data_IF_621503466971
#
_entry.id   IF_621503466971
#
_cell.length_a   1.000
_cell.length_b   1.000
_cell.length_c   1.000
_cell.angle_alpha   90.00
_cell.angle_beta   90.00
_cell.angle_gamma   90.00
#
_symmetry.space_group_name_H-M   'P 1'
#
loop_
_entity.id
_entity.type
_entity.pdbx_description
1 polymer ?
#
# COMPACT_ATOMS: atom_id res chain seq x y z
N UNK A 1 15.39 -21.20 -23.53
CA UNK A 1 14.84 -20.67 -22.71
C UNK A 1 14.92 -19.80 -22.79
N UNK A 2 13.82 -18.78 -22.59
CA UNK A 2 13.64 -17.30 -22.80
C UNK A 2 12.17 -17.04 -21.09
N UNK A 3 11.84 -17.30 -20.67
CA UNK A 3 10.93 -17.61 -19.28
C UNK A 3 10.94 -18.74 -19.09
N UNK A 4 11.52 -18.65 -16.96
CA UNK A 4 11.48 -19.60 -16.07
C UNK A 4 10.76 -19.55 -15.35
N UNK A 5 9.62 -20.16 -14.57
CA UNK A 5 8.93 -20.24 -13.62
C UNK A 5 8.94 -21.01 -12.58
N UNK A 6 9.31 -20.81 -11.63
CA UNK A 6 9.65 -21.83 -10.62
C UNK A 6 8.48 -21.75 -9.57
N UNK A 7 7.66 -21.95 -8.86
CA UNK A 7 7.08 -22.53 -7.97
C UNK A 7 7.28 -23.54 -6.77
N UNK A 8 7.83 -22.96 -5.42
CA UNK A 8 8.40 -24.46 -4.61
C UNK A 8 7.38 -23.73 -3.22
N UNK A 9 6.25 -24.67 -2.94
CA UNK A 9 5.89 -24.34 -2.10
C UNK A 9 4.27 -24.02 -1.65
N UNK A 10 3.89 -24.13 -3.23
CA UNK A 10 2.65 -22.88 -3.03
C UNK A 10 1.70 -24.04 -3.45
N UNK A 11 0.64 -23.54 -2.74
CA UNK A 11 -0.59 -24.15 -2.52
C UNK A 11 -1.33 -24.01 -4.11
N UNK A 12 -1.61 -24.60 -5.08
CA UNK A 12 -2.67 -24.86 -6.17
C UNK A 12 -3.88 -24.58 -5.38
N UNK A 13 -4.81 -23.74 -6.15
CA UNK A 13 -5.93 -23.84 -5.98
C UNK A 13 -6.90 -24.69 -6.26
N UNK A 14 -6.37 -25.78 -7.42
CA UNK A 14 -7.20 -26.01 -7.85
C UNK A 14 -8.15 -27.87 -7.23
N UNK A 15 -8.02 -27.81 -6.77
CA UNK A 15 -8.10 -29.61 -5.44
C UNK A 15 -9.49 -28.84 -4.82
N UNK A 16 -10.11 -27.69 -5.00
CA UNK A 16 -11.53 -27.31 -3.86
C UNK A 16 -12.55 -27.12 -4.56
N UNK A 17 -13.28 -27.97 -4.91
CA UNK A 17 -15.06 -28.31 -4.87
C UNK A 17 -15.44 -27.32 -4.46
N UNK A 18 -15.76 -26.28 -5.29
CA UNK A 18 -17.11 -25.52 -5.12
C UNK A 18 -18.02 -25.30 -4.05
N UNK A 19 -17.81 -25.09 -3.06
CA UNK A 19 -17.94 -24.07 -1.69
C UNK A 19 -17.35 -22.87 -2.00
N UNK A 20 -18.49 -22.05 -2.12
CA UNK A 20 -17.89 -20.57 -2.09
C UNK A 20 -18.21 -19.79 -0.76
N UNK A 21 -17.36 -20.19 0.12
CA UNK A 21 -17.71 -19.26 1.70
C UNK A 21 -18.05 -18.00 1.47
N UNK A 22 -18.49 -17.56 2.38
CA UNK A 22 -18.94 -16.08 2.15
C UNK A 22 -18.22 -15.12 2.50
N UNK A 23 -18.25 -13.63 2.18
CA UNK A 23 -17.15 -12.27 2.16
C UNK A 23 -16.47 -12.40 3.43
N UNK A 24 -17.18 -12.82 4.27
CA UNK A 24 -16.54 -12.46 5.87
C UNK A 24 -15.49 -13.55 6.33
N UNK A 25 -14.85 -14.35 5.48
CA UNK A 25 -13.37 -14.92 5.79
C UNK A 25 -12.18 -14.43 5.19
N UNK A 26 -11.70 -13.65 6.06
CA UNK A 26 -10.67 -12.58 6.62
C UNK A 26 -9.76 -13.23 5.80
N UNK A 27 -8.43 -11.68 4.91
CA UNK A 27 -7.27 -12.52 4.42
C UNK A 27 -6.25 -13.30 5.16
N UNK A 28 -6.39 -14.19 6.05
CA UNK A 28 -5.82 -15.10 6.23
C UNK A 28 -6.14 -15.94 5.31
N UNK A 29 -4.83 -16.78 4.91
CA UNK A 29 -5.18 -17.83 4.04
C UNK A 29 -6.25 -18.77 4.28
N UNK A 30 -7.44 -18.79 3.35
CA UNK A 30 -8.39 -19.27 3.48
C UNK A 30 -8.85 -20.64 5.12
N UNK A 31 -9.65 -20.17 5.75
CA UNK A 31 -9.50 -21.05 7.25
C UNK A 31 -9.51 -22.49 6.65
N UNK A 32 -9.63 -23.26 5.82
CA UNK A 32 -9.26 -24.50 4.69
C UNK A 32 -7.70 -24.72 4.69
N UNK A 33 -6.89 -23.29 4.82
CA UNK A 33 -5.59 -23.26 4.98
C UNK A 33 -4.68 -23.93 6.30
N UNK A 34 -5.80 -23.39 7.52
CA UNK A 34 -5.58 -23.78 8.67
C UNK A 34 -5.64 -24.71 8.80
N UNK A 35 -6.95 -25.31 8.58
CA UNK A 35 -7.71 -26.72 8.43
C UNK A 35 -6.96 -27.81 8.33
N UNK A 36 -6.39 -27.83 7.31
CA UNK A 36 -5.99 -28.58 6.12
C UNK A 36 -4.75 -28.89 6.50
N UNK A 37 -3.87 -27.78 7.37
CA UNK A 37 -2.30 -26.83 7.15
C UNK A 37 -1.85 -27.58 5.59
N UNK A 38 -2.33 -26.84 5.10
CA UNK A 38 -1.54 -27.29 3.50
C UNK A 38 -0.78 -25.76 3.57
N UNK A 39 -0.96 -24.74 4.06
CA UNK A 39 -0.47 -23.72 4.38
C UNK A 39 1.22 -24.14 4.77
N UNK A 40 1.54 -25.07 4.43
CA UNK A 40 2.72 -25.44 5.03
C UNK A 40 4.11 -25.05 4.99
N UNK A 41 4.19 -23.83 4.89
CA UNK A 41 5.71 -23.05 5.04
C UNK A 41 7.06 -24.11 5.30
N UNK A 42 7.84 -24.32 4.89
CA UNK A 42 9.17 -25.31 5.14
C UNK A 42 9.12 -24.95 7.05
N UNK A 43 8.51 -26.07 7.49
CA UNK A 43 8.97 -25.75 9.04
C UNK A 43 10.06 -26.42 9.75
N UNK A 44 10.95 -25.57 10.70
CA UNK A 44 11.59 -26.16 11.49
C UNK A 44 12.06 -27.54 12.11
N UNK A 45 10.25 -28.35 11.81
CA UNK A 45 10.15 -29.58 12.67
C UNK A 45 10.30 -30.62 11.09
N UNK A 46 10.18 -29.78 10.04
CA UNK A 46 10.96 -31.36 9.06
C UNK A 46 12.39 -30.90 8.29
N UNK A 47 13.57 -29.91 8.89
CA UNK A 47 14.32 -30.03 8.29
C UNK A 47 14.67 -30.67 7.46
N UNK A 48 14.43 -31.83 7.08
CA UNK A 48 15.21 -32.86 6.33
C UNK A 48 14.54 -32.66 4.67
N UNK A 49 13.07 -31.93 4.43
CA UNK A 49 12.56 -31.36 3.26
C UNK A 49 13.13 -30.23 2.90
N UNK A 50 13.44 -29.38 3.82
CA UNK A 50 14.21 -27.98 3.54
C UNK A 50 15.29 -27.86 2.65
N UNK A 51 16.00 -28.91 3.71
CA UNK A 51 17.75 -29.21 3.47
C UNK A 51 17.81 -29.55 1.64
N UNK A 52 17.05 -30.53 1.56
CA UNK A 52 16.51 -31.02 0.45
C UNK A 52 16.06 -30.12 -0.76
N UNK A 53 15.58 -29.25 -0.70
CA UNK A 53 14.61 -28.04 -1.52
C UNK A 53 15.72 -27.06 -1.71
N UNK A 54 16.92 -26.81 -0.87
CA UNK A 54 17.45 -25.91 -0.96
C UNK A 54 19.22 -26.59 -1.84
N UNK A 55 19.08 -27.58 -2.14
CA UNK A 55 20.14 -28.60 -2.20
C UNK A 55 19.37 -28.60 -4.21
N UNK A 56 18.65 -29.00 -3.98
CA UNK A 56 18.06 -29.17 -5.63
C UNK A 56 17.87 -27.77 -6.10
N UNK A 57 17.54 -26.43 -5.30
CA UNK A 57 17.67 -25.07 -5.88
C UNK A 57 18.82 -24.33 -6.03
N UNK A 58 19.94 -25.27 -5.50
CA UNK A 58 21.27 -24.57 -5.77
C UNK A 58 22.20 -25.33 -6.94
N UNK A 59 21.29 -26.62 -7.03
CA UNK A 59 21.88 -27.21 -7.81
C UNK A 59 21.43 -26.92 -9.34
N UNK A 60 19.94 -26.46 -9.65
CA UNK A 60 19.58 -25.71 -10.76
C UNK A 60 19.97 -24.71 -11.10
N UNK A 61 20.59 -24.12 -10.00
CA UNK A 61 21.24 -22.58 -10.16
C UNK A 61 22.67 -22.95 -11.12
N UNK A 62 23.47 -23.44 -10.37
CA UNK A 62 24.60 -24.20 -11.21
C UNK A 62 24.45 -24.79 -12.85
N UNK A 63 23.46 -25.63 -12.94
CA UNK A 63 22.86 -25.75 -14.19
C UNK A 63 22.67 -24.57 -14.97
N UNK A 64 21.55 -23.98 -14.76
CA UNK A 64 20.91 -22.59 -15.42
C UNK A 64 22.72 -21.79 -15.76
N UNK A 65 23.54 -21.41 -14.78
CA UNK A 65 24.36 -20.60 -14.94
C UNK A 65 25.06 -20.66 -16.42
N UNK A 66 25.35 -21.33 -16.82
CA UNK A 66 26.15 -21.65 -18.11
C UNK A 66 25.48 -22.02 -19.27
N UNK A 67 24.47 -22.33 -19.12
CA UNK A 67 23.55 -22.46 -20.20
C UNK A 67 22.26 -21.58 -20.80
N UNK A 68 22.48 -20.31 -20.15
CA UNK A 68 21.17 -19.03 -20.05
C UNK A 68 22.53 -18.40 -20.63
N UNK A 69 21.99 -17.01 -22.06
CA UNK A 69 22.82 -16.59 -22.50
C UNK A 69 22.52 -15.31 -21.60
N UNK A 70 22.95 -13.80 -21.50
CA UNK A 70 23.09 -12.89 -20.87
C UNK A 70 21.62 -12.21 -21.19
N UNK A 71 21.12 -11.48 -20.48
CA UNK A 71 19.44 -10.76 -20.79
C UNK A 71 18.69 -11.30 -21.32
N UNK A 72 19.01 -12.61 -21.47
CA UNK A 72 17.66 -13.92 -22.04
C UNK A 72 16.53 -14.31 -21.39
N UNK A 73 16.62 -14.75 -19.97
CA UNK A 73 16.08 -15.33 -18.98
C UNK A 73 14.92 -14.33 -18.11
N UNK A 74 13.82 -14.59 -18.26
CA UNK A 74 13.11 -14.02 -17.22
C UNK A 74 12.87 -15.13 -15.88
N UNK A 75 13.16 -14.47 -15.36
CA UNK A 75 13.17 -15.34 -13.79
C UNK A 75 11.65 -15.17 -13.12
N UNK A 76 11.02 -16.53 -12.77
CA UNK A 76 9.84 -15.83 -12.02
C UNK A 76 10.16 -16.80 -10.78
N UNK A 77 10.29 -16.61 -9.71
CA UNK A 77 10.43 -17.68 -8.47
C UNK A 77 9.35 -17.18 -7.42
N UNK A 78 8.40 -18.49 -6.90
CA UNK A 78 7.42 -18.25 -5.42
C UNK A 78 8.16 -19.21 -5.09
N UNK A 79 8.10 -18.68 -3.77
CA UNK A 79 9.07 -19.42 -2.76
C UNK A 79 8.77 -19.29 -1.16
N UNK A 80 7.35 -19.72 -0.79
CA UNK A 80 7.35 -19.55 0.53
C UNK A 80 7.69 -20.45 1.83
N UNK A 81 9.02 -19.22 2.52
CA UNK A 81 9.76 -19.85 2.88
C UNK A 81 9.30 -19.31 4.72
N UNK A 82 9.46 -19.92 5.77
CA UNK A 82 9.14 -19.97 6.88
C UNK A 82 10.11 -18.66 7.87
N UNK A 83 11.36 -18.41 7.21
CA UNK A 83 12.02 -17.21 8.44
C UNK A 83 12.70 -17.05 7.39
N UNK A 84 13.49 -15.55 7.83
CA UNK A 84 14.52 -14.98 7.40
C UNK A 84 16.00 -15.63 6.87
N UNK A 85 16.39 -16.36 7.60
CA UNK A 85 17.61 -17.48 7.45
C UNK A 85 17.22 -18.47 6.30
N UNK A 86 15.88 -19.20 6.13
CA UNK A 86 15.89 -19.65 4.86
C UNK A 86 15.69 -18.73 3.87
N UNK A 87 15.32 -17.65 3.85
CA UNK A 87 15.16 -16.96 2.43
C UNK A 87 16.26 -16.29 2.89
N UNK A 88 17.65 -16.16 3.32
CA UNK A 88 18.70 -16.04 3.11
C UNK A 88 19.40 -16.96 1.93
N UNK A 89 19.34 -18.17 2.74
CA UNK A 89 19.96 -19.63 2.33
C UNK A 89 19.54 -19.83 0.70
N UNK A 90 18.28 -19.53 0.39
CA UNK A 90 17.18 -19.80 -0.53
C UNK A 90 18.04 -18.76 -2.20
N UNK A 91 18.58 -17.46 -1.37
CA UNK A 91 18.31 -16.22 -2.30
C UNK A 91 20.14 -16.42 -2.56
N UNK A 92 20.93 -17.09 -1.59
CA UNK A 92 22.53 -17.37 -1.87
C UNK A 92 22.57 -17.76 -3.24
N UNK A 93 22.41 -18.65 -3.93
CA UNK A 93 22.94 -19.21 -5.34
C UNK A 93 22.61 -18.18 -6.18
N UNK A 94 21.54 -17.62 -6.06
CA UNK A 94 21.55 -16.26 -7.16
C UNK A 94 22.38 -15.32 -7.13
N UNK A 95 22.64 -14.96 -5.80
CA UNK A 95 23.44 -13.62 -5.44
C UNK A 95 25.35 -14.02 -5.55
N UNK A 96 25.51 -15.38 -5.36
CA UNK A 96 26.68 -15.67 -5.53
C UNK A 96 27.02 -16.03 -7.24
N UNK A 97 25.98 -15.70 -8.28
CA UNK A 97 26.17 -15.35 -9.63
C UNK A 97 26.16 -14.59 -10.39
N UNK A 98 26.92 -13.38 -9.77
CA UNK A 98 26.77 -12.12 -11.21
C UNK A 98 27.26 -12.04 -12.24
N UNK A 99 27.00 -13.45 -12.82
CA UNK A 99 27.07 -13.85 -14.08
C UNK A 99 25.74 -13.92 -14.70
N UNK A 100 24.90 -14.45 -13.96
CA UNK A 100 23.74 -14.55 -14.62
C UNK A 100 22.72 -13.81 -14.61
N UNK A 101 22.94 -12.59 -15.59
CA UNK A 101 22.05 -11.16 -15.83
C UNK A 101 20.77 -11.65 -16.78
N UNK A 102 19.96 -11.94 -15.85
CA UNK A 102 18.58 -11.81 -16.02
C UNK A 102 17.89 -10.44 -16.81
N UNK A 103 17.04 -10.82 -17.77
CA UNK A 103 16.01 -10.13 -18.48
C UNK A 103 15.24 -9.33 -17.62
N UNK A 104 14.19 -9.83 -16.63
CA UNK A 104 13.41 -9.64 -15.84
C UNK A 104 13.72 -10.73 -14.38
N UNK A 105 13.72 -10.67 -13.51
CA UNK A 105 13.06 -11.13 -12.11
C UNK A 105 12.38 -10.85 -11.05
N UNK A 106 11.46 -11.57 -10.94
CA UNK A 106 10.34 -11.58 -10.17
C UNK A 106 10.79 -12.40 -8.61
N UNK A 107 10.38 -12.30 -7.24
CA UNK A 107 11.21 -13.09 -6.38
C UNK A 107 9.19 -13.26 -5.28
N UNK A 108 8.82 -13.84 -4.60
CA UNK A 108 8.18 -13.90 -3.98
C UNK A 108 8.74 -15.19 -2.64
N UNK A 109 9.32 -14.49 -1.48
CA UNK A 109 9.87 -15.56 -0.47
C UNK A 109 8.66 -15.87 0.63
N UNK A 110 7.34 -15.07 0.61
CA UNK A 110 6.40 -15.49 1.60
C UNK A 110 5.05 -15.18 1.11
N UNK A 111 4.01 -15.92 1.38
CA UNK A 111 2.80 -15.69 1.03
C UNK A 111 2.49 -14.92 2.54
N UNK A 112 2.48 -15.66 3.95
CA UNK A 112 2.19 -15.13 5.01
C UNK A 112 3.07 -14.60 6.27
N UNK A 113 3.74 -13.86 6.19
CA UNK A 113 4.59 -12.78 7.21
C UNK A 113 3.92 -12.27 7.55
N UNK A 114 3.00 -10.95 7.05
CA UNK A 114 1.99 -9.87 7.54
C UNK A 114 0.53 -10.30 8.45
N UNK A 115 1.52 -11.55 9.45
CA UNK A 115 0.19 -11.56 10.82
C UNK A 115 -0.13 -10.34 11.37
N UNK A 116 -0.82 -9.10 11.30
CA UNK A 116 -1.40 -8.00 11.72
C UNK A 116 -0.65 -8.43 13.37
N UNK A 117 0.05 -7.80 14.31
CA UNK A 117 0.88 -7.30 15.21
C UNK A 117 1.78 -8.31 15.27
N UNK A 118 2.49 -8.76 14.68
CA UNK A 118 4.21 -8.99 14.60
C UNK A 118 5.27 -8.72 13.84
N UNK A 119 5.57 -7.65 14.53
CA UNK A 119 6.20 -6.27 14.60
C UNK A 119 8.07 -6.65 14.42
N UNK A 120 8.16 -7.66 14.24
CA UNK A 120 10.06 -7.84 14.33
C UNK A 120 10.63 -8.80 13.14
N UNK A 121 9.40 -8.76 12.09
CA UNK A 121 9.97 -9.03 10.31
C UNK A 121 10.48 -7.85 9.56
N UNK A 122 11.54 -8.18 9.67
CA UNK A 122 12.49 -7.11 8.40
C UNK A 122 12.63 -7.95 7.10
N UNK A 123 12.79 -7.16 5.88
CA UNK A 123 12.97 -7.95 4.46
C UNK A 123 14.16 -8.13 4.51
N UNK A 124 14.25 -9.50 4.32
CA UNK A 124 15.79 -10.24 4.21
C UNK A 124 16.92 -9.13 3.67
N UNK A 125 18.29 -9.24 4.31
CA UNK A 125 18.83 -8.68 3.78
C UNK A 125 19.54 -8.86 2.39
N UNK A 126 19.56 -10.45 2.34
CA UNK A 126 19.78 -10.50 0.87
C UNK A 126 18.84 -10.39 -0.23
N UNK A 127 17.49 -10.24 -0.22
CA UNK A 127 16.49 -9.86 -1.19
C UNK A 127 16.54 -8.01 -1.37
N UNK A 128 16.73 -6.99 -0.42
CA UNK A 128 17.11 -6.19 -0.78
C UNK A 128 18.62 -6.04 -1.45
N UNK A 129 19.62 -7.29 -1.00
CA UNK A 129 21.15 -7.44 -2.29
C UNK A 129 20.61 -7.78 -3.20
N UNK A 130 20.02 -8.37 -3.61
CA UNK A 130 19.19 -9.09 -4.72
C UNK A 130 18.33 -8.16 -5.45
N UNK A 131 17.74 -6.93 -5.11
CA UNK A 131 16.96 -6.05 -5.65
C UNK A 131 18.41 -4.97 -5.95
N UNK A 132 19.31 -4.69 -5.40
CA UNK A 132 20.68 -3.62 -5.63
C UNK A 132 21.05 -4.79 -6.58
N UNK A 133 21.42 -5.56 -6.57
CA UNK A 133 21.96 -6.19 -7.84
C UNK A 133 21.46 -5.88 -9.27
N UNK A 134 19.93 -6.24 -8.92
CA UNK A 134 19.16 -6.09 -9.96
C UNK A 134 19.13 -4.65 -10.66
N UNK A 135 18.78 -3.61 -9.81
CA UNK A 135 19.21 -2.42 -10.43
C UNK A 135 20.45 -2.01 -10.64
N UNK A 136 21.76 -2.79 -10.29
CA UNK A 136 22.82 -2.40 -10.88
C UNK A 136 23.27 -2.98 -12.21
N UNK A 137 22.75 -4.72 -12.47
CA UNK A 137 22.47 -4.60 -13.68
C UNK A 137 21.43 -4.16 -14.99
N UNK A 138 20.59 -3.87 -14.42
CA UNK A 138 20.13 -2.39 -15.17
C UNK A 138 20.80 -1.41 -15.75
N UNK A 139 21.35 -0.71 -14.33
CA UNK A 139 22.11 0.45 -15.35
C UNK A 139 23.23 0.33 -15.48
N UNK A 140 23.96 -1.04 -15.14
CA UNK A 140 25.43 -1.43 -16.13
C UNK A 140 24.53 -1.66 -17.70
N UNK A 141 23.69 -2.24 -17.95
CA UNK A 141 23.01 -2.04 -19.44
C UNK A 141 22.73 -1.14 -20.02
N UNK A 142 21.80 -0.11 -19.02
CA UNK A 142 22.13 1.35 -19.52
C UNK A 142 23.24 2.06 -19.94
N UNK A 143 24.31 1.73 -19.12
CA UNK A 143 25.52 2.53 -19.24
C UNK A 143 26.32 1.86 -20.54
N UNK A 144 25.94 0.63 -20.88
CA UNK A 144 26.49 -0.01 -22.43
C UNK A 144 25.88 0.55 -23.14
N UNK A 145 24.61 1.45 -23.27
CA UNK A 145 23.57 2.13 -24.25
C UNK A 145 24.26 3.06 -24.32
N UNK A 146 24.60 3.84 -23.40
CA UNK A 146 25.09 5.00 -23.03
C UNK A 146 26.29 5.17 -23.84
N UNK A 147 27.59 3.99 -23.28
CA UNK A 147 28.89 4.30 -24.43
C UNK A 147 28.85 4.05 -25.68
N UNK A 148 28.04 4.03 -26.23
CA UNK A 148 27.89 4.36 -27.51
C UNK A 148 27.29 5.73 -27.81
N UNK A 149 26.57 6.55 -27.17
CA UNK A 149 26.27 7.99 -27.25
C UNK A 149 27.33 8.72 -26.56
N UNK A 150 28.43 9.23 -27.37
CA UNK A 150 29.37 10.50 -27.77
C UNK A 150 29.34 11.21 -26.40
N UNK A 151 30.51 11.52 -25.73
CA UNK A 151 30.28 12.20 -25.06
C UNK A 151 29.74 13.60 -24.29
N UNK A 152 28.78 13.51 -24.38
CA UNK A 152 27.52 14.29 -24.23
C UNK A 152 27.36 14.86 -22.50
N UNK A 153 28.26 15.74 -22.23
CA UNK A 153 27.70 16.69 -20.80
C UNK A 153 26.55 15.97 -19.85
N UNK A 154 26.79 14.98 -18.60
CA UNK A 154 26.00 14.70 -18.16
C UNK A 154 24.70 16.00 -17.87
N UNK A 155 23.28 15.89 -17.72
CA UNK A 155 22.59 17.05 -17.60
C UNK A 155 22.29 17.36 -16.53
N UNK A 156 22.83 18.57 -15.88
CA UNK A 156 22.49 19.08 -14.59
C UNK A 156 21.40 20.11 -14.34
N UNK A 157 20.71 19.03 -13.87
CA UNK A 157 19.41 19.22 -12.93
C UNK A 157 19.58 20.98 -12.70
N UNK A 158 20.30 20.71 -11.40
CA UNK A 158 20.53 22.27 -10.44
C UNK A 158 20.74 23.30 -11.79
N UNK A 159 21.77 23.38 -12.79
CA UNK A 159 21.70 24.27 -13.69
C UNK A 159 20.57 24.94 -14.01
N UNK A 160 18.92 24.67 -13.81
CA UNK A 160 17.99 24.55 -14.40
C UNK A 160 17.23 25.99 -13.50
N UNK A 161 16.46 26.63 -14.27
CA UNK A 161 15.64 27.61 -13.40
C UNK A 161 14.44 26.81 -12.55
N UNK A 162 14.50 27.10 -11.32
CA UNK A 162 13.47 26.49 -10.35
C UNK A 162 12.34 26.12 -11.15
N UNK A 163 11.52 26.68 -12.07
CA UNK A 163 10.39 26.22 -12.46
C UNK A 163 10.33 25.15 -13.22
N UNK A 164 11.24 25.28 -14.16
CA UNK A 164 11.61 23.86 -15.07
C UNK A 164 11.90 22.73 -14.26
N UNK A 165 12.84 22.61 -13.10
CA UNK A 165 13.27 21.84 -12.16
C UNK A 165 11.92 21.35 -11.50
N UNK A 166 10.95 22.03 -11.33
CA UNK A 166 9.68 21.75 -10.96
C UNK A 166 8.66 21.06 -11.60
N UNK A 167 8.53 21.73 -12.83
CA UNK A 167 7.90 20.98 -14.20
C UNK A 167 8.68 19.36 -14.14
N UNK A 168 9.66 19.33 -13.96
CA UNK A 168 10.60 18.27 -14.20
C UNK A 168 9.99 16.85 -12.94
N UNK A 169 9.99 17.49 -11.73
CA UNK A 169 9.21 16.55 -10.80
C UNK A 169 7.71 16.90 -10.72
N UNK A 170 6.90 17.27 -11.89
CA UNK A 170 5.43 17.15 -11.98
C UNK A 170 5.33 15.86 -12.64
N UNK A 171 6.47 15.47 -13.69
CA UNK A 171 7.00 14.01 -14.12
C UNK A 171 7.54 13.22 -13.45
N UNK A 172 7.41 13.03 -12.41
CA UNK A 172 8.34 12.23 -12.05
C UNK A 172 7.64 11.28 -10.67
N UNK A 173 7.88 10.28 -10.00
CA UNK A 173 7.14 9.69 -9.18
C UNK A 173 6.57 10.26 -7.70
N UNK A 174 7.33 11.54 -7.70
CA UNK A 174 6.85 12.80 -6.39
C UNK A 174 5.51 12.90 -6.66
N UNK A 175 4.76 12.91 -7.94
CA UNK A 175 3.06 13.11 -8.14
C UNK A 175 2.89 11.39 -8.08
N UNK A 176 2.02 11.11 -6.71
CA UNK A 176 1.63 10.05 -6.74
C UNK A 176 0.41 9.81 -7.80
N UNK A 177 -0.10 8.78 -8.48
CA UNK A 177 -1.10 8.17 -9.08
C UNK A 177 -1.81 8.62 -8.15
N UNK A 178 -2.28 8.22 -7.18
CA UNK A 178 -3.43 7.67 -6.12
C UNK A 178 -3.44 9.18 -5.37
N UNK A 179 -4.35 8.78 -4.44
CA UNK A 179 -4.43 9.41 -3.30
C UNK A 179 -3.07 8.74 -1.81
N UNK A 180 -2.68 9.44 -1.45
CA UNK A 180 -1.92 9.31 -0.29
C UNK A 180 -2.49 9.18 1.07
N UNK A 181 -2.15 8.47 1.50
CA UNK A 181 -2.72 8.83 2.94
C UNK A 181 -2.31 9.17 3.94
N UNK A 182 -2.45 9.88 4.85
CA UNK A 182 -1.46 10.24 5.92
C UNK A 182 -2.43 10.09 7.84
N UNK A 183 -0.98 9.51 8.27
CA UNK A 183 -1.06 9.10 9.58
C UNK A 183 -0.29 9.96 10.69
N UNK A 184 -0.77 9.60 11.55
CA UNK A 184 0.05 10.60 12.61
C UNK A 184 0.67 9.32 13.52
N UNK A 185 0.02 8.38 14.09
CA UNK A 185 0.49 7.08 14.48
C UNK A 185 0.60 6.54 13.11
N UNK A 186 1.98 6.53 12.83
CA UNK A 186 3.03 5.34 12.28
C UNK A 186 2.61 3.96 13.55
N UNK A 187 1.71 3.00 13.01
CA UNK A 187 1.73 2.16 13.19
C UNK A 187 2.57 1.76 13.86
N UNK A 188 3.02 0.87 15.14
CA UNK A 188 4.20 0.00 15.85
C UNK A 188 4.64 -0.25 14.89
N UNK A 189 4.09 -1.37 13.72
CA UNK A 189 4.52 -1.79 12.80
C UNK A 189 5.88 -1.21 11.87
N UNK A 190 5.28 0.09 11.63
CA UNK A 190 5.97 1.10 10.81
C UNK A 190 7.12 1.97 11.30
N UNK A 191 7.42 1.20 13.08
CA UNK A 191 8.79 1.87 13.53
C UNK A 191 9.97 1.49 13.15
N UNK A 192 10.11 0.76 12.01
CA UNK A 192 11.23 0.07 11.39
C UNK A 192 11.64 0.88 9.61
N UNK A 193 10.35 1.61 8.86
CA UNK A 193 10.65 2.31 7.84
C UNK A 193 12.10 3.22 8.20
N UNK A 194 12.86 3.23 7.22
CA UNK A 194 14.11 3.92 7.67
C UNK A 194 14.22 5.41 7.37
N UNK A 195 12.72 5.87 6.56
CA UNK A 195 12.43 7.38 6.23
C UNK A 195 11.24 7.59 6.72
N UNK A 196 11.32 8.30 7.65
CA UNK A 196 9.70 8.72 8.50
C UNK A 196 8.79 10.00 7.65
N UNK A 197 8.62 9.66 6.64
CA UNK A 197 7.35 10.00 5.62
C UNK A 197 5.98 9.78 6.42
N UNK A 198 5.18 10.32 6.96
CA UNK A 198 3.91 10.45 6.99
C UNK A 198 2.92 10.58 6.50
N UNK A 199 3.40 10.31 4.84
CA UNK A 199 2.32 10.18 4.05
C UNK A 199 3.23 8.34 3.06
N UNK A 200 1.93 7.80 3.43
CA UNK A 200 1.96 6.55 2.46
C UNK A 200 1.43 5.97 1.60
N UNK A 201 0.88 5.29 0.66
CA UNK A 201 0.03 5.01 0.15
C UNK A 201 -0.61 4.16 0.57
N UNK A 202 -2.05 4.60 0.54
CA UNK A 202 -3.21 3.35 1.55
C UNK A 202 -3.16 1.64 0.99
N UNK A 203 -2.69 1.42 -0.34
CA UNK A 203 -2.32 0.37 -0.90
C UNK A 203 -1.48 -0.22 -0.49
N UNK A 204 -0.43 0.24 0.24
CA UNK A 204 0.72 -0.50 0.65
C UNK A 204 0.07 -1.30 2.03
N UNK A 205 -0.71 -0.74 2.89
CA UNK A 205 -1.46 -1.41 4.14
C UNK A 205 -2.34 -2.61 4.08
N UNK A 206 -1.81 -4.31 4.21
CA UNK A 206 -3.14 -4.79 4.92
C UNK A 206 -3.99 -4.49 5.79
N UNK A 207 -4.69 -3.83 6.29
CA UNK A 207 -5.62 -3.98 6.84
C UNK A 207 -6.96 -4.55 6.18
N UNK A 208 -7.47 -5.75 6.75
CA UNK A 208 -8.02 -6.74 6.17
C UNK A 208 -9.69 -6.27 5.91
N UNK A 209 -9.90 -4.81 5.47
CA UNK A 209 -11.10 -4.24 5.90
C UNK A 209 -11.06 -3.30 3.83
N UNK A 210 -9.58 -3.25 3.97
CA UNK A 210 -8.98 -2.53 2.26
C UNK A 210 -8.91 -3.07 1.05
N UNK A 211 -9.61 -3.52 0.13
CA UNK A 211 -9.67 -3.92 -1.29
C UNK A 211 -7.99 -4.02 -1.28
N UNK A 212 -7.80 -5.41 -1.95
CA UNK A 212 -6.40 -5.67 -2.06
C UNK A 212 -5.77 -4.61 -2.50
N UNK A 213 -4.68 -4.36 -2.23
CA UNK A 213 -3.02 -3.38 -3.09
C UNK A 213 -3.54 -3.73 -3.85
N UNK A 214 -4.12 -2.59 -5.16
CA UNK A 214 -4.27 -3.14 -6.48
C UNK A 214 -2.64 -2.87 -6.96
N UNK A 215 -2.09 -4.22 -7.57
CA UNK A 215 -0.83 -4.69 -7.68
C UNK A 215 -0.76 -4.29 -8.97
N UNK A 216 0.28 -3.93 -9.45
CA UNK A 216 -0.01 -3.55 -11.16
C UNK A 216 -0.14 -4.80 -11.94
N UNK A 217 -0.31 -5.69 -11.52
CA UNK A 217 -0.36 -7.18 -12.35
C UNK A 217 1.04 -7.55 -13.43
N UNK A 218 1.92 -6.86 -13.19
CA UNK A 218 2.94 -6.78 -13.97
C UNK A 218 4.39 -7.71 -13.22
N UNK A 219 4.04 -7.74 -11.66
CA UNK A 219 5.19 -8.10 -10.78
C UNK A 219 4.80 -10.06 -11.19
N UNK A 220 4.35 -10.52 -11.99
CA UNK A 220 4.17 -12.05 -12.19
C UNK A 220 3.37 -12.51 -13.10
N UNK A 221 3.25 -13.81 -13.89
CA UNK A 221 2.68 -13.98 -15.05
C UNK A 221 1.79 -14.77 -14.57
N UNK A 222 1.20 -14.79 -13.09
CA UNK A 222 0.22 -15.37 -12.42
C UNK A 222 -0.41 -14.01 -11.71
N UNK A 223 -1.49 -13.83 -11.87
CA UNK A 223 -2.54 -12.61 -10.97
C UNK A 223 -2.92 -12.96 -9.98
N UNK A 224 -2.63 -14.40 -9.68
CA UNK A 224 -3.08 -15.00 -8.36
C UNK A 224 -1.92 -14.57 -7.16
N UNK A 225 -0.72 -14.43 -7.62
CA UNK A 225 0.81 -13.94 -6.73
C UNK A 225 1.38 -12.69 -6.97
N UNK A 226 0.85 -11.90 -6.49
CA UNK A 226 1.42 -10.35 -6.34
C UNK A 226 2.83 -10.52 -5.62
N UNK A 227 4.69 -10.17 -6.86
CA UNK A 227 5.36 -10.06 -6.47
C UNK A 227 6.16 -8.68 -6.28
N UNK A 228 5.32 -7.68 -5.73
CA UNK A 228 5.25 -6.02 -5.66
C UNK A 228 6.08 -5.92 -3.98
N UNK A 229 6.93 -4.72 -3.93
CA UNK A 229 7.52 -4.95 -3.22
C UNK A 229 7.08 -4.46 -1.74
N UNK A 230 5.31 -3.98 -1.91
CA UNK A 230 4.52 -3.37 -1.02
C UNK A 230 4.34 -4.76 0.31
N UNK A 231 4.75 -6.28 -0.91
CA UNK A 231 4.79 -7.08 0.01
C UNK A 231 6.05 -7.34 0.69
N UNK A 232 6.38 -7.36 1.94
CA UNK A 232 7.82 -7.28 2.08
C UNK A 232 8.54 -8.21 2.15
N UNK A 233 8.42 -9.40 1.57
CA UNK A 233 9.09 -11.09 0.88
C UNK A 233 9.13 -10.97 -0.94
N UNK A 234 8.88 -10.10 -1.22
CA UNK A 234 8.68 -10.19 -3.09
C UNK A 234 9.53 -8.72 -3.48
N UNK A 235 10.12 -9.45 -4.56
CA UNK A 235 10.98 -8.17 -5.62
C UNK A 235 10.49 -8.81 -7.04
N UNK A 236 10.39 -7.37 -7.80
CA UNK A 236 10.12 -7.89 -9.19
C UNK A 236 10.62 -6.55 -9.77
N UNK A 237 11.67 -6.83 -10.81
CA UNK A 237 12.33 -5.67 -12.02
C UNK A 237 11.10 -5.23 -12.81
N UNK A 238 10.27 -5.27 -13.07
CA UNK A 238 9.03 -5.31 -13.59
C UNK A 238 7.84 -5.00 -13.02
N UNK A 239 7.78 -4.20 -11.73
CA UNK A 239 6.88 -3.78 -11.03
C UNK A 239 7.22 -2.34 -11.40
N UNK A 240 5.65 -2.19 -11.43
CA UNK A 240 5.33 -0.22 -11.45
C UNK A 240 3.89 -0.25 -10.54
N UNK A 241 4.50 -0.68 -9.14
CA UNK A 241 3.09 -0.22 -8.48
C UNK A 241 4.19 1.09 -7.70
N UNK A 242 3.63 2.11 -7.83
CA UNK A 242 4.16 3.32 -7.33
C UNK A 242 4.76 2.86 -5.61
N UNK A 243 5.84 3.19 -5.13
CA UNK A 243 6.52 3.85 -4.18
C UNK A 243 6.53 5.08 -3.95
N UNK A 244 6.62 5.68 -2.98
CA UNK A 244 7.26 6.98 -2.33
C UNK A 244 8.62 7.30 -2.63
N UNK A 245 8.95 7.96 -3.68
CA UNK A 245 10.63 7.94 -4.07
C UNK A 245 11.62 8.73 -3.54
N UNK A 246 11.45 8.00 -2.50
CA UNK A 246 12.42 8.31 -1.10
C UNK A 246 13.83 8.60 -2.08
N UNK A 247 13.86 8.18 -2.72
CA UNK A 247 15.99 8.42 -3.30
C UNK A 247 15.80 9.82 -3.75
N UNK A 248 15.11 10.40 -4.15
CA UNK A 248 15.12 12.16 -4.50
C UNK A 248 15.51 13.01 -3.46
N UNK A 249 15.38 13.10 -2.18
CA UNK A 249 15.39 13.52 -0.98
C UNK A 249 16.92 12.60 -0.71
N UNK A 250 17.63 12.16 -1.19
CA UNK A 250 18.83 11.00 -1.38
C UNK A 250 20.18 11.36 -1.65
N UNK A 251 19.06 12.43 -2.94
CA UNK A 251 20.40 12.67 -4.19
C UNK A 251 21.26 13.83 -3.45
N UNK A 252 20.68 15.23 -3.56
CA UNK A 252 21.38 16.08 -2.71
C UNK A 252 20.41 16.97 -2.24
N UNK A 253 21.26 18.04 -1.64
CA UNK A 253 20.53 19.43 -1.00
C UNK A 253 19.61 20.18 -1.54
N UNK A 254 19.84 20.41 -2.69
CA UNK A 254 18.65 21.07 -3.66
C UNK A 254 17.65 20.41 -4.51
N UNK A 255 18.16 18.77 -4.87
CA UNK A 255 17.07 17.84 -5.13
C UNK A 255 15.82 17.24 -3.42
N UNK A 256 16.54 17.70 -2.74
CA UNK A 256 15.86 17.34 -1.56
C UNK A 256 15.02 18.78 -1.18
N UNK A 257 15.04 19.92 -1.39
CA UNK A 257 14.43 20.66 -1.17
C UNK A 257 13.74 20.96 -2.31
N UNK A 258 13.83 20.69 -3.67
CA UNK A 258 12.53 20.95 -4.88
C UNK A 258 11.69 19.66 -5.07
N UNK A 259 12.47 18.78 -4.40
CA UNK A 259 11.73 17.74 -3.79
C UNK A 259 10.48 17.78 -2.27
N UNK A 260 10.93 18.62 -1.81
CA UNK A 260 10.26 18.78 -0.60
C UNK A 260 9.22 19.97 -0.92
N UNK A 261 9.50 20.85 -1.90
CA UNK A 261 8.61 21.91 -2.52
C UNK A 261 7.61 21.30 -3.34
N UNK A 262 8.08 19.82 -3.87
CA UNK A 262 7.50 19.12 -5.02
C UNK A 262 5.65 18.40 -4.13
N UNK A 263 5.50 18.43 -2.65
CA UNK A 263 4.28 18.76 -2.13
C UNK A 263 3.09 19.25 -2.83
N UNK A 264 3.26 20.69 -2.85
CA UNK A 264 2.50 21.70 -3.33
C UNK A 264 1.91 21.03 -5.07
N UNK A 265 2.49 19.86 -5.49
CA UNK A 265 2.26 19.30 -7.04
C UNK A 265 0.70 18.11 -6.18
N UNK A 266 0.78 17.80 -4.74
CA UNK A 266 -0.84 16.87 -4.41
C UNK A 266 -1.69 17.30 -4.72
N UNK A 267 -2.47 16.39 -5.74
CA UNK A 267 -3.62 17.02 -5.88
C UNK A 267 -4.79 16.14 -4.97
N UNK A 268 -4.42 14.96 -4.56
CA UNK A 268 -4.72 14.73 -3.16
C UNK A 268 -4.33 13.53 -1.95
N UNK A 269 -5.08 13.99 -1.49
CA UNK A 269 -5.24 13.32 -0.09
C UNK A 269 -5.91 12.70 1.04
N UNK A 270 -5.21 11.94 1.76
CA UNK A 270 -6.33 10.71 2.06
C UNK A 270 -6.59 10.42 3.60
N UNK A 271 -7.28 11.12 4.61
CA UNK A 271 -7.02 10.78 6.12
C UNK A 271 -7.72 9.62 6.29
N UNK A 272 -6.94 8.44 6.70
CA UNK A 272 -7.82 7.16 7.02
C UNK A 272 -7.71 7.25 8.50
N UNK A 273 -8.86 6.74 8.66
CA UNK A 273 -9.27 6.21 10.11
C UNK A 273 -8.39 5.86 11.26
N UNK A 274 -8.58 6.75 12.24
CA UNK A 274 -7.89 6.62 13.47
C UNK A 274 -8.93 6.06 14.15
N UNK A 275 -8.58 4.78 13.92
CA UNK A 275 -9.43 3.57 14.91
C UNK A 275 -9.34 3.69 16.47
N UNK A 276 -11.00 3.76 17.19
CA UNK A 276 -10.86 2.72 18.10
C UNK A 276 -10.32 3.30 19.31
N UNK A 277 -9.04 3.68 19.81
CA UNK A 277 -8.16 4.70 20.85
C UNK A 277 -7.67 5.14 20.67
N UNK A 278 -6.84 5.88 19.91
CA UNK A 278 -6.46 7.71 20.05
C UNK A 278 -6.88 8.37 19.36
N UNK A 279 -7.86 8.71 19.09
CA UNK A 279 -8.62 9.61 18.46
C UNK A 279 -10.05 9.99 19.04
N UNK A 280 -10.31 9.39 20.19
CA UNK A 280 -11.59 9.25 21.15
C UNK A 280 -11.42 10.39 22.37
N UNK A 281 -10.15 11.00 22.19
CA UNK A 281 -10.48 12.56 22.92
C UNK A 281 -10.22 13.93 22.35
N UNK A 282 -11.02 13.94 21.74
CA UNK A 282 -11.15 15.38 21.89
C UNK A 282 -10.84 16.51 21.22
N UNK A 283 -10.94 17.85 21.57
CA UNK A 283 -9.88 18.84 21.93
C UNK A 283 -9.49 18.47 23.00
N UNK A 284 -8.01 18.93 23.15
CA UNK A 284 -6.88 18.72 23.13
C UNK A 284 -6.43 17.64 23.85
N UNK A 285 -6.36 16.58 22.28
CA UNK A 285 -5.37 15.52 22.42
C UNK A 285 -4.58 15.55 21.61
N UNK A 286 -3.89 14.52 21.61
CA UNK A 286 -2.49 14.45 20.68
C UNK A 286 -3.46 14.20 19.34
N UNK A 287 -4.44 13.49 19.02
CA UNK A 287 -5.14 13.61 17.52
C UNK A 287 -5.05 14.57 17.31
N UNK A 288 -5.34 15.40 18.14
CA UNK A 288 -5.87 16.97 17.67
C UNK A 288 -4.32 17.72 17.11
N UNK A 289 -3.40 17.45 18.35
CA UNK A 289 -2.24 18.53 17.58
C UNK A 289 -1.77 18.28 16.63
N UNK A 290 -1.93 16.73 16.18
CA UNK A 290 -1.26 15.56 15.07
C UNK A 290 -2.53 16.55 13.75
N UNK A 291 -3.14 16.40 13.68
CA UNK A 291 -4.64 17.36 13.07
C UNK A 291 -4.12 18.28 12.58
N UNK A 292 -3.84 19.31 13.63
CA UNK A 292 -3.36 21.05 13.23
C UNK A 292 -1.77 20.89 12.35
N UNK A 293 -0.56 20.11 12.82
CA UNK A 293 -0.16 19.76 11.63
C UNK A 293 0.34 19.49 10.84
N UNK A 294 -1.12 18.51 10.42
CA UNK A 294 -1.74 18.15 9.20
C UNK A 294 -2.11 19.48 8.22
N UNK A 295 -2.91 20.31 9.24
CA UNK A 295 -3.74 21.60 8.12
C UNK A 295 -2.62 22.76 8.14
N UNK A 296 -1.44 22.70 8.88
CA UNK A 296 0.27 23.56 8.76
C UNK A 296 0.49 23.08 7.45
N UNK A 297 0.67 21.83 7.15
CA UNK A 297 1.42 21.05 6.08
C UNK A 297 0.79 21.50 4.64
N UNK A 298 -0.89 21.55 5.11
CA UNK A 298 -1.21 21.35 3.82
C UNK A 298 -1.53 22.98 3.26
N UNK A 299 -1.64 23.93 4.38
CA UNK A 299 -1.36 25.34 4.05
C UNK A 299 -0.03 25.52 3.58
N UNK A 300 1.04 25.47 4.31
CA UNK A 300 2.27 26.11 4.00
C UNK A 300 3.23 24.84 2.90
N UNK A 301 3.05 24.05 2.92
CA UNK A 301 3.47 23.31 1.65
C UNK A 301 3.03 22.47 0.59
N UNK A 302 1.25 22.64 1.01
CA UNK A 302 0.51 22.56 -0.53
C UNK A 302 -0.14 23.80 -1.25
N UNK A 303 -0.41 22.47 -2.43
CA UNK A 303 -1.89 23.82 -2.98
C UNK A 303 -2.85 23.81 -2.84
N UNK A 304 -3.82 23.74 -1.72
CA UNK A 304 -5.30 23.99 -1.24
C UNK A 304 -6.04 23.56 -2.54
N UNK A 305 -6.35 24.97 -3.53
CA UNK A 305 -7.05 24.84 -4.56
C UNK A 305 -7.22 23.76 -5.28
N UNK A 306 -5.95 23.07 -5.66
CA UNK A 306 -5.99 21.87 -6.68
C UNK A 306 -5.72 20.73 -5.69
N UNK A 307 -5.90 20.96 -4.03
CA UNK A 307 -5.66 19.67 -3.58
C UNK A 307 -7.48 18.92 -3.06
N UNK A 308 -7.91 17.65 -3.21
CA UNK A 308 -8.88 16.80 -3.04
C UNK A 308 -9.02 16.34 -1.79
N UNK A 309 -8.84 16.69 -0.52
CA UNK A 309 -9.07 16.30 0.60
C UNK A 309 -10.38 14.82 0.86
N UNK A 310 -9.91 13.87 1.14
CA UNK A 310 -10.79 12.89 1.83
C UNK A 310 -10.47 12.73 3.45
N UNK A 311 -11.60 12.46 4.12
CA UNK A 311 -11.54 12.05 5.32
C UNK A 311 -12.30 11.10 5.89
N UNK A 312 -11.44 9.71 5.99
CA UNK A 312 -12.38 8.35 6.30
C UNK A 312 -12.58 8.58 8.32
N UNK A 313 -14.03 8.73 8.44
CA UNK A 313 -14.37 8.47 9.79
C UNK A 313 -14.96 7.13 9.92
N UNK A 314 -14.96 6.31 9.31
CA UNK A 314 -15.08 4.69 9.34
C UNK A 314 -15.05 4.11 10.59
N UNK A 315 -15.36 3.44 11.47
CA UNK A 315 -15.07 2.26 12.16
C UNK A 315 -15.64 0.75 11.96
N UNK A 316 -14.67 -0.09 11.71
CA UNK A 316 -15.39 -1.45 12.04
C UNK A 316 -16.10 -1.98 12.62
N UNK A 317 -17.02 -2.95 12.67
CA UNK A 317 -17.92 -3.38 13.64
C UNK A 317 -17.38 -4.08 14.29
N UNK A 318 -16.30 -4.80 14.20
CA UNK A 318 -15.60 -5.75 15.19
C UNK A 318 -14.75 -4.78 15.89
N UNK A 319 -14.16 -3.61 15.54
CA UNK A 319 -13.39 -2.49 16.47
C UNK A 319 -14.30 -2.22 17.90
N UNK A 320 -15.77 -1.65 17.11
CA UNK A 320 -16.85 -1.90 18.35
C UNK A 320 -17.49 -2.66 19.11
N UNK A 321 -17.27 -4.10 18.69
CA UNK A 321 -17.16 -5.19 19.29
C UNK A 321 -16.13 -5.29 20.50
N UNK A 322 -15.17 -5.24 20.07
CA UNK A 322 -13.93 -5.66 21.05
C UNK A 322 -13.82 -4.52 22.16
N UNK A 323 -14.22 -3.36 21.63
CA UNK A 323 -14.35 -2.56 22.93
C UNK A 323 -15.02 -2.46 24.05
N UNK A 324 -16.48 -2.72 23.59
CA UNK A 324 -17.47 -3.42 24.36
C UNK A 324 -17.78 -4.97 25.20
N UNK A 325 -16.75 -5.17 24.66
CA UNK A 325 -16.36 -6.47 25.32
C UNK A 325 -17.58 -7.21 25.11
N UNK A 326 -18.22 -7.46 24.11
CA UNK A 326 -18.87 -8.33 23.80
C UNK A 326 -18.65 -10.10 23.60
N UNK A 327 -19.47 -10.84 23.28
CA UNK A 327 -18.76 -12.41 23.01
C UNK A 327 -19.32 -12.67 21.48
N UNK A 328 -18.94 -12.18 20.08
CA UNK A 328 -19.09 -12.04 18.75
C UNK A 328 -20.38 -12.40 18.43
N UNK A 329 -21.47 -12.54 19.29
CA UNK A 329 -22.60 -12.73 19.24
C UNK A 329 -23.47 -11.44 19.00
N UNK A 330 -23.61 -10.71 19.38
CA UNK A 330 -24.39 -9.52 19.77
C UNK A 330 -23.76 -7.98 20.16
N UNK A 331 -23.70 -7.04 19.51
CA UNK A 331 -23.39 -5.92 20.28
C UNK A 331 -24.68 -5.33 19.82
N UNK A 332 -25.15 -4.91 20.98
CA UNK A 332 -26.70 -4.17 21.39
C UNK A 332 -26.56 -2.94 20.04
N UNK A 333 -27.31 -2.21 19.61
CA UNK A 333 -27.83 -1.23 18.15
C UNK A 333 -27.03 0.39 19.33
N UNK A 334 -27.64 0.67 20.34
CA UNK A 334 -27.13 1.09 21.40
C UNK A 334 -25.77 1.95 21.41
N UNK A 335 -24.91 0.82 21.41
CA UNK A 335 -23.54 0.71 21.30
C UNK A 335 -22.78 1.21 19.93
N UNK A 336 -23.40 0.87 18.88
CA UNK A 336 -23.26 1.39 17.47
C UNK A 336 -23.54 3.05 17.41
N UNK A 337 -24.68 3.28 17.67
CA UNK A 337 -25.16 4.67 17.79
C UNK A 337 -24.70 5.60 18.68
N UNK A 338 -23.82 5.22 19.73
CA UNK A 338 -23.20 5.86 20.59
C UNK A 338 -22.05 5.96 20.02
N UNK A 339 -20.74 4.90 19.51
CA UNK A 339 -19.42 5.09 18.54
C UNK A 339 -20.16 6.34 17.10
N UNK A 340 -21.41 6.09 16.56
CA UNK A 340 -21.61 6.61 15.42
C UNK A 340 -21.62 8.35 15.65
N UNK A 341 -22.72 8.55 17.22
CA UNK A 341 -22.46 10.06 17.43
C UNK A 341 -21.04 10.74 17.83
N UNK A 342 -20.03 9.66 18.49
CA UNK A 342 -19.18 10.27 18.87
C UNK A 342 -18.11 10.93 17.09
N UNK A 343 -18.29 9.57 16.21
CA UNK A 343 -17.58 10.10 15.06
C UNK A 343 -18.28 10.80 14.40
N UNK A 344 -19.16 11.42 14.51
CA UNK A 344 -20.34 12.53 14.15
C UNK A 344 -19.61 13.83 14.75
N UNK A 345 -19.26 13.72 16.09
CA UNK A 345 -18.67 14.84 16.69
C UNK A 345 -17.47 14.86 16.47
N UNK A 346 -16.66 14.13 16.43
CA UNK A 346 -15.32 14.42 15.69
C UNK A 346 -15.00 14.96 14.71
N UNK A 347 -16.10 14.54 13.35
CA UNK A 347 -16.08 14.77 12.40
C UNK A 347 -16.42 16.52 11.99
N UNK A 348 -17.67 16.98 12.89
CA UNK A 348 -18.09 17.97 12.70
C UNK A 348 -16.36 19.09 13.19
N UNK A 349 -15.83 18.99 14.30
CA UNK A 349 -14.35 19.21 14.96
C UNK A 349 -13.53 19.33 14.01
N UNK A 350 -13.87 18.19 13.57
CA UNK A 350 -12.43 18.66 11.88
C UNK A 350 -12.82 19.52 10.58
N UNK A 351 -14.36 19.41 10.37
CA UNK A 351 -15.21 20.04 9.64
C UNK A 351 -15.05 21.80 10.14
N UNK A 352 -15.31 22.09 11.14
CA UNK A 352 -14.92 23.49 11.69
C UNK A 352 -13.69 24.32 11.70
N UNK A 353 -12.77 22.97 11.74
CA UNK A 353 -11.36 23.55 11.93
C UNK A 353 -10.74 23.65 10.33
N UNK A 354 -11.73 23.29 9.46
CA UNK A 354 -11.19 23.34 7.93
C UNK A 354 -12.01 25.02 7.28
N UNK A 355 -13.20 24.84 7.96
CA UNK A 355 -13.81 26.08 7.43
C UNK A 355 -13.05 27.63 7.87
N UNK A 356 -12.89 28.12 6.82
CA UNK A 356 -11.89 29.00 6.66
C UNK A 356 -10.67 29.39 6.79
N UNK A 357 -9.98 28.37 6.53
CA UNK A 357 -8.50 27.83 6.91
C UNK A 357 -7.71 27.17 5.45
N UNK A 358 -8.61 26.48 4.69
CA UNK A 358 -8.21 26.06 3.94
C UNK A 358 -9.49 26.12 2.49
N UNK A 359 -8.79 26.57 1.36
CA UNK A 359 -9.52 26.54 0.38
C UNK A 359 -9.41 25.18 -0.66
N UNK A 360 -10.28 24.06 -0.35
CA UNK A 360 -9.76 22.76 -1.26
C UNK A 360 -10.33 22.74 -2.56
N UNK A 361 -10.18 22.52 -3.28
CA UNK A 361 -10.54 21.57 -4.80
C UNK A 361 -11.91 21.08 -4.46
N UNK A 362 -12.00 19.66 -4.06
CA UNK A 362 -12.85 18.48 -3.10
C UNK A 362 -12.65 18.56 -1.94
N UNK A 363 -13.70 18.37 -1.02
CA UNK A 363 -13.67 17.70 0.13
C UNK A 363 -14.27 16.54 0.14
N UNK A 364 -14.58 15.12 0.87
CA UNK A 364 -14.84 14.28 0.91
C UNK A 364 -15.22 13.41 2.33
N UNK A 365 -15.93 13.45 3.03
CA UNK A 365 -16.44 12.82 4.19
C UNK A 365 -17.07 11.60 4.15
N UNK A 366 -15.84 10.78 4.23
CA UNK A 366 -16.52 9.40 4.33
C UNK A 366 -17.17 8.67 5.85
N UNK A 367 -18.29 8.17 6.31
CA UNK A 367 -18.50 7.70 7.33
C UNK A 367 -18.79 5.80 7.14
N UNK A 368 -18.68 5.06 7.73
CA UNK A 368 -18.99 3.47 7.42
C UNK A 368 -20.08 3.31 8.47
N UNK A 369 -21.45 2.49 7.77
CA UNK A 369 -22.46 2.26 8.38
C UNK A 369 -22.64 2.42 10.05
N UNK A 370 -23.82 2.63 10.37
CA UNK A 370 -25.15 2.69 10.51
C UNK A 370 -25.12 4.22 10.39
N UNK A 371 -24.75 4.96 9.35
CA UNK A 371 -25.46 6.36 9.04
C UNK A 371 -26.55 6.68 8.23
N UNK A 372 -27.14 5.81 7.54
CA UNK A 372 -27.90 5.67 6.53
C UNK A 372 -29.10 5.15 7.70
N UNK A 373 -29.94 6.22 8.56
CA UNK A 373 -31.16 5.31 8.97
C UNK A 373 -32.57 5.23 8.05
N UNK A 374 -32.90 4.60 8.50
CA UNK A 374 -33.55 4.73 7.28
C UNK A 374 -35.58 4.61 7.69
N UNK A 375 -35.27 4.52 8.99
CA UNK A 375 -36.37 4.89 9.33
C UNK A 375 -36.87 6.98 9.37
N UNK A 376 -37.73 6.96 8.87
CA UNK A 376 -38.26 8.66 8.69
C UNK A 376 -37.78 9.20 7.79
N UNK A 377 -37.56 8.65 6.24
CA UNK A 377 -38.35 8.74 5.09
C UNK A 377 -36.92 10.40 4.47
N UNK A 378 -36.05 10.64 5.32
CA UNK A 378 -34.62 11.69 4.35
C UNK A 378 -33.42 11.13 5.37
N UNK A 379 -32.84 10.11 4.07
CA UNK A 379 -31.31 10.01 4.40
C UNK A 379 -30.51 11.23 4.49
N UNK A 380 -30.14 11.99 5.59
CA UNK A 380 -29.22 12.89 5.54
C UNK A 380 -28.18 12.38 5.54
N UNK A 381 -27.48 12.40 4.02
CA UNK A 381 -25.80 11.95 4.51
C UNK A 381 -25.43 13.38 5.72
N UNK A 382 -24.25 12.57 6.12
CA UNK A 382 -23.89 13.23 7.00
C UNK A 382 -23.00 13.53 7.03
N UNK A 383 -22.02 12.78 5.96
CA UNK A 383 -20.83 13.47 5.32
C UNK A 383 -21.07 14.74 4.61
N UNK A 384 -22.13 14.97 3.68
CA UNK A 384 -22.07 15.53 2.87
C UNK A 384 -22.67 16.75 3.67
N UNK A 385 -23.28 16.87 4.80
CA UNK A 385 -23.26 17.86 5.50
C UNK A 385 -22.35 18.85 6.10
N UNK A 386 -21.19 17.91 6.59
CA UNK A 386 -20.09 18.32 6.88
C UNK A 386 -19.02 19.17 5.61
N UNK A 387 -19.28 18.27 4.67
CA UNK A 387 -18.74 18.92 3.05
C UNK A 387 -19.11 20.42 3.00
N UNK A 388 -20.37 20.03 3.03
CA UNK A 388 -21.50 21.87 3.21
C UNK A 388 -20.86 22.99 3.51
N UNK A 389 -20.83 22.38 5.08
CA UNK A 389 -20.11 23.19 5.87
C UNK A 389 -18.63 24.10 6.17
N UNK A 390 -18.08 23.20 5.29
CA UNK A 390 -16.73 23.65 5.13
C UNK A 390 -16.68 24.35 3.36
N UNK A 391 -17.24 24.02 2.05
CA UNK A 391 -17.50 24.17 1.03
C UNK A 391 -18.23 25.34 0.23
N UNK A 392 -19.46 25.30 1.19
CA UNK A 392 -20.73 25.55 1.37
C UNK A 392 -21.78 25.34 0.62
N UNK A 393 -22.95 25.46 1.27
CA UNK A 393 -24.34 25.21 0.59
C UNK A 393 -24.59 24.69 -0.38
N UNK A 394 -24.06 24.86 -1.51
CA UNK A 394 -24.32 24.31 -3.00
C UNK A 394 -22.93 23.35 -3.48
N UNK A 395 -22.55 23.13 -2.60
CA UNK A 395 -21.41 21.61 -2.78
C UNK A 395 -22.07 20.21 -2.84
N UNK A 396 -21.83 20.28 -4.13
CA UNK A 396 -22.26 18.72 -4.02
C UNK A 396 -21.25 17.93 -4.52
N UNK A 397 -20.44 16.71 -3.63
CA UNK A 397 -19.58 15.77 -3.73
C UNK A 397 -20.09 14.64 -4.25
N UNK A 398 -21.17 14.11 -4.82
CA UNK A 398 -21.37 13.40 -5.97
C UNK A 398 -21.07 13.46 -6.83
N UNK A 399 -21.24 14.89 -7.72
CA UNK A 399 -21.22 15.78 -8.56
C UNK A 399 -19.12 15.74 -9.04
N UNK A 400 -18.73 15.50 -7.92
CA UNK A 400 -17.10 15.54 -8.01
C UNK A 400 -16.88 14.26 -7.75
N UNK A 401 -17.49 13.27 -8.14
CA UNK A 401 -16.52 12.06 -8.28
C UNK A 401 -16.57 11.22 -6.40
N UNK A 402 -17.10 11.36 -5.38
CA UNK A 402 -17.18 11.02 -4.24
C UNK A 402 -17.54 9.49 -4.12
N UNK A 403 -18.58 9.21 -5.23
CA UNK A 403 -19.09 7.90 -5.08
C UNK A 403 -17.20 6.86 -5.90
N UNK A 404 -16.73 7.15 -6.93
CA UNK A 404 -15.71 6.33 -7.78
C UNK A 404 -14.63 6.97 -7.02
N UNK A 405 -14.46 7.88 -5.72
CA UNK A 405 -13.37 8.13 -5.20
C UNK A 405 -13.57 6.99 -4.05
N UNK A 406 -14.84 6.88 -3.66
CA UNK A 406 -14.93 5.83 -2.31
C UNK A 406 -14.58 4.13 -2.68
N UNK A 407 -15.32 4.12 -4.21
CA UNK A 407 -14.88 2.44 -4.94
C UNK A 407 -13.46 2.46 -4.30
N UNK A 408 -12.81 3.64 -5.57
CA UNK A 408 -11.44 3.25 -5.77
C UNK A 408 -10.40 3.46 -4.38
N UNK A 409 -11.18 3.55 -2.88
CA UNK A 409 -10.38 3.54 -2.09
C UNK A 409 -10.39 2.55 -1.21
N UNK A 410 -11.65 2.21 -0.95
CA UNK A 410 -11.62 1.10 0.33
C UNK A 410 -12.34 -0.50 -0.99
N UNK A 411 -12.39 -0.08 -1.64
CA UNK A 411 -13.01 -1.23 -2.69
C UNK A 411 -14.29 -1.46 -2.53
N UNK A 412 -14.97 -1.00 -1.93
CA UNK A 412 -16.64 -0.74 -1.04
C UNK A 412 -17.19 -1.26 -2.44
N UNK A 413 -18.18 -2.53 -2.61
CA UNK A 413 -19.16 -2.55 -3.40
C UNK A 413 -20.63 -2.11 -3.23
N UNK A 414 -20.35 -0.50 -3.75
CA UNK A 414 -21.92 0.26 -3.69
C UNK A 414 -23.02 -1.21 -3.74
N UNK A 415 -23.93 -0.77 -3.33
CA UNK A 415 -25.13 -1.58 -3.27
C UNK A 415 -25.34 -1.28 -4.44
N UNK A 416 -25.87 -1.94 -5.65
CA UNK A 416 -26.36 -1.99 -7.42
C UNK A 416 -27.11 -0.82 -7.11
N UNK A 417 -28.36 -0.96 -6.01
CA UNK A 417 -29.43 0.18 -6.00
C UNK A 417 -28.60 1.65 -5.67
N UNK A 418 -27.34 1.72 -5.61
CA UNK A 418 -26.40 3.58 -5.25
C UNK A 418 -26.46 3.92 -6.32
N UNK A 419 -26.91 3.66 -7.59
CA UNK A 419 -26.59 4.06 -8.85
C UNK A 419 -25.21 4.64 -9.04
N UNK A 420 -24.12 3.77 -8.51
CA UNK A 420 -22.80 3.84 -8.72
C UNK A 420 -22.58 3.74 -10.18
N UNK A 421 -21.98 4.41 -11.36
CA UNK A 421 -21.90 4.39 -12.84
C UNK A 421 -20.64 3.08 -12.93
N UNK A 422 -19.83 3.08 -11.61
CA UNK A 422 -18.69 2.15 -11.35
C UNK A 422 -19.42 0.30 -11.51
N UNK A 423 -20.41 0.59 -10.56
CA UNK A 423 -20.70 -0.88 -9.94
C UNK A 423 -22.01 -1.66 -10.80
N UNK A 424 -22.73 -0.46 -11.42
CA UNK A 424 -23.98 -0.81 -12.93
C UNK A 424 -23.42 -1.53 -13.61
#
# INVERSE_FOLDING_TARGET
MTSLSIYLNVVEKDEWGGEVFGPDSFPYCHEMCFVSKMDRAFRKERHWDETVSVKEWQRLCKILRPNIKPNRLKLFLTCDVADIELSDEFLQPLLQTPTLQLRECSIRLASGFLKPGNTGYHTPGSLQELAALARLNVQQAAEQLATNRSTQSFFRYGDLPKEIRFQILEHTELVSPFDLAWTSNQPEALAYQPHKSQFYEHRTFQYGTYGPAICCQKCSPRTDACACFLRHGAFSTTCTCWTMPTHFFLVDHQMKDDAENGRRYLRSLSLDHVSGQDVYHLPDSRGMEQWQECLSIINDEMNPRQLSLTIDLGFDKSSVYYSYGGDYKFVPDICYTREAEKVWTVGKVLADSLVGHVQLKNLFFHFMWPFEDHEEGIPTDRGLVLEKMVMGENYESTDRGKNERRHRWNGYQCDKDEGCPVCS
#
